data_IF_861482858960
#
_entry.id   IF_861482858960
#
_cell.length_a   1.000
_cell.length_b   1.000
_cell.length_c   1.000
_cell.angle_alpha   90.00
_cell.angle_beta   90.00
_cell.angle_gamma   90.00
#
_symmetry.space_group_name_H-M   'P 1'
#
loop_
_entity.id
_entity.type
_entity.pdbx_description
1 polymer ?
#
# COMPACT_ATOMS: atom_id res chain seq x y z
N UNK A 1 10.64 13.25 6.63
CA UNK A 1 10.09 11.66 6.19
C UNK A 1 11.03 11.45 5.71
N UNK A 2 11.46 10.35 5.62
CA UNK A 2 12.24 9.87 5.29
C UNK A 2 12.17 9.27 3.79
N UNK A 3 12.51 9.99 2.20
CA UNK A 3 12.79 9.69 1.37
C UNK A 3 12.33 8.34 0.73
N UNK A 4 13.13 7.05 1.77
CA UNK A 4 13.44 5.85 1.13
C UNK A 4 12.03 4.99 0.55
N UNK A 5 11.08 5.77 1.54
CA UNK A 5 9.73 4.62 0.98
C UNK A 5 8.88 5.09 0.01
N UNK A 6 9.12 5.77 -1.09
CA UNK A 6 8.44 6.18 -2.28
C UNK A 6 8.52 6.10 -3.50
N UNK A 7 7.94 5.41 -4.15
CA UNK A 7 7.59 4.58 -5.19
C UNK A 7 7.15 6.28 -6.31
N UNK A 8 8.04 6.49 -7.37
CA UNK A 8 7.37 7.53 -7.94
C UNK A 8 6.70 6.73 -9.60
N UNK A 9 5.25 7.09 -9.54
CA UNK A 9 5.02 6.41 -10.84
C UNK A 9 5.49 7.40 -12.24
N UNK A 10 5.20 8.79 -11.78
CA UNK A 10 5.05 9.40 -12.91
C UNK A 10 6.29 10.68 -12.79
N UNK A 11 6.92 11.25 -13.65
CA UNK A 11 7.66 12.73 -13.89
C UNK A 11 6.45 13.79 -14.22
N UNK A 12 7.01 14.85 -14.05
CA UNK A 12 5.89 15.85 -14.60
C UNK A 12 4.69 15.73 -15.52
N UNK A 13 3.32 16.42 -15.54
CA UNK A 13 2.93 16.50 -16.61
C UNK A 13 1.67 17.40 -16.07
N UNK A 14 0.81 18.48 -17.05
CA UNK A 14 -0.46 18.71 -17.30
C UNK A 14 -1.53 18.46 -17.01
N UNK A 15 -2.51 19.46 -16.26
CA UNK A 15 -4.20 18.71 -16.81
C UNK A 15 -4.60 19.85 -16.12
N UNK A 16 -6.05 20.07 -16.86
CA UNK A 16 -7.46 20.71 -16.44
C UNK A 16 -7.91 20.67 -15.47
N UNK A 17 -8.39 21.61 -15.25
CA UNK A 17 -9.86 21.11 -14.32
C UNK A 17 -11.61 21.39 -14.89
N UNK A 18 -12.19 20.73 -14.64
CA UNK A 18 -13.49 21.46 -15.10
C UNK A 18 -13.82 22.76 -15.73
N UNK A 19 -13.30 23.78 -15.07
CA UNK A 19 -13.42 25.07 -15.03
C UNK A 19 -12.18 25.74 -16.31
N UNK A 20 -11.15 24.64 -16.62
CA UNK A 20 -10.36 24.96 -18.00
C UNK A 20 -9.40 25.47 -17.18
N UNK A 21 -9.10 25.67 -15.68
CA UNK A 21 -8.10 26.00 -15.13
C UNK A 21 -6.64 24.97 -15.54
N UNK A 22 -5.33 25.59 -16.00
CA UNK A 22 -4.20 24.82 -15.80
C UNK A 22 -3.62 24.03 -14.46
N UNK A 23 -3.30 22.82 -14.27
CA UNK A 23 -2.52 22.38 -13.03
C UNK A 23 -1.49 21.91 -13.44
N UNK A 24 -0.13 22.67 -12.56
CA UNK A 24 1.51 21.25 -12.60
C UNK A 24 1.25 20.62 -11.40
N UNK A 25 1.48 18.97 -12.18
CA UNK A 25 1.53 17.94 -11.85
C UNK A 25 3.11 17.75 -11.85
N UNK A 26 3.60 17.47 -10.39
CA UNK A 26 4.88 17.55 -10.25
C UNK A 26 5.28 15.86 -10.30
N UNK A 27 4.41 14.70 -9.63
CA UNK A 27 4.74 13.17 -9.67
C UNK A 27 3.17 12.92 -9.28
N UNK A 28 3.27 11.82 -9.40
CA UNK A 28 2.26 10.49 -9.22
C UNK A 28 3.07 9.71 -8.42
N UNK A 29 2.97 9.54 -7.13
CA UNK A 29 3.40 8.72 -5.78
C UNK A 29 2.75 7.30 -5.30
N UNK A 30 3.42 6.37 -4.81
CA UNK A 30 2.56 5.88 -3.82
C UNK A 30 3.97 5.60 -2.19
N UNK A 31 3.48 5.35 -1.21
CA UNK A 31 4.43 4.42 -0.61
C UNK A 31 4.94 3.08 -1.15
N UNK A 32 6.12 2.08 -0.82
CA UNK A 32 6.62 1.15 -1.58
C UNK A 32 6.28 0.09 -0.42
N UNK A 33 5.50 0.22 0.56
CA UNK A 33 5.16 -1.04 1.57
C UNK A 33 3.89 -0.64 1.77
N UNK A 34 2.79 -1.10 2.02
CA UNK A 34 1.84 -1.11 2.74
C UNK A 34 0.66 -2.43 2.93
N UNK A 35 -0.11 -2.77 3.91
CA UNK A 35 -0.98 -3.57 4.03
C UNK A 35 -2.38 -3.50 2.90
N UNK A 36 -2.87 -4.34 2.33
CA UNK A 36 -4.04 -4.20 1.46
C UNK A 36 -4.06 -3.18 0.38
N UNK A 37 -4.88 -1.98 0.47
CA UNK A 37 -5.25 -1.22 -0.10
C UNK A 37 -4.26 0.19 -0.71
N UNK A 38 -4.05 0.64 -1.68
CA UNK A 38 -3.32 1.92 -2.04
C UNK A 38 -3.50 3.23 -1.90
N UNK A 39 -3.35 3.91 -1.78
CA UNK A 39 -2.90 5.43 -1.60
C UNK A 39 -2.32 5.73 -2.59
N UNK A 40 -3.11 6.37 -3.38
CA UNK A 40 -2.52 7.08 -4.89
C UNK A 40 -2.12 8.35 -4.91
N UNK A 41 -0.69 9.31 -4.10
CA UNK A 41 -0.57 10.70 -4.17
C UNK A 41 -0.34 11.32 -5.49
N UNK A 42 -1.35 12.26 -5.30
CA UNK A 42 -0.23 13.26 -6.77
C UNK A 42 -0.14 15.24 -5.97
N UNK A 43 1.06 15.01 -6.13
CA UNK A 43 1.29 16.28 -5.90
C UNK A 43 1.88 17.18 -7.01
N UNK A 44 1.10 18.53 -6.51
CA UNK A 44 0.77 19.74 -7.30
C UNK A 44 1.91 21.21 -6.88
N UNK A 45 2.27 21.24 -7.96
CA UNK A 45 2.95 22.91 -8.16
C UNK A 45 2.59 23.77 -7.08
N UNK A 46 1.23 24.52 -7.49
CA UNK A 46 0.26 25.68 -6.73
C UNK A 46 -0.44 24.30 -6.11
N UNK A 47 -1.15 25.18 -4.68
CA UNK A 47 -2.08 25.42 -3.67
C UNK A 47 -3.27 25.22 -4.34
N UNK A 48 -4.36 24.63 -3.97
CA UNK A 48 -5.61 24.47 -4.72
C UNK A 48 -6.66 25.51 -3.92
N UNK A 49 -5.85 26.20 -3.54
CA UNK A 49 -6.51 27.48 -3.02
C UNK A 49 -8.34 27.32 -2.82
N UNK A 50 -8.62 26.00 -2.02
CA UNK A 50 -9.79 25.92 -1.53
C UNK A 50 -10.94 25.13 -2.64
N UNK A 51 -10.22 24.59 -3.63
CA UNK A 51 -10.99 24.21 -4.45
C UNK A 51 -10.65 22.38 -4.21
N UNK A 52 -11.68 21.58 -4.17
CA UNK A 52 -11.09 19.90 -3.68
C UNK A 52 -11.30 19.51 -5.34
N UNK A 53 -9.58 19.73 -6.01
CA UNK A 53 -9.72 18.74 -7.61
C UNK A 53 -9.49 17.39 -7.44
N UNK A 54 -9.61 17.05 -5.97
CA UNK A 54 -9.40 15.23 -6.04
C UNK A 54 -11.30 15.09 -5.92
N UNK A 55 -12.15 16.00 -6.02
CA UNK A 55 -13.52 15.52 -6.40
C UNK A 55 -13.47 16.43 -7.83
N UNK A 56 -12.96 16.24 -8.58
CA UNK A 56 -13.00 17.24 -9.82
C UNK A 56 -12.38 15.89 -11.00
N UNK A 57 -14.07 15.41 -11.83
CA UNK A 57 -14.45 14.07 -12.83
C UNK A 57 -13.02 14.61 -13.98
N UNK A 58 -13.12 15.93 -14.28
CA UNK A 58 -12.07 16.15 -15.27
C UNK A 58 -10.66 16.06 -14.75
N UNK A 59 -10.06 16.17 -13.49
CA UNK A 59 -8.71 15.73 -12.88
C UNK A 59 -8.27 14.36 -12.55
N UNK A 60 -9.27 13.67 -12.19
CA UNK A 60 -9.25 12.31 -11.95
C UNK A 60 -9.22 11.83 -12.98
N UNK A 61 -9.56 11.59 -14.49
CA UNK A 61 -10.18 11.36 -15.48
C UNK A 61 -8.07 11.69 -16.13
N UNK A 62 -7.80 12.87 -15.84
CA UNK A 62 -6.58 12.88 -16.78
C UNK A 62 -5.32 12.02 -15.68
N UNK A 63 -5.71 12.19 -14.42
CA UNK A 63 -4.79 11.62 -13.76
C UNK A 63 -4.57 9.19 -14.27
N UNK A 64 -5.72 9.05 -14.01
CA UNK A 64 -5.77 7.96 -14.62
C UNK A 64 -5.80 7.82 -16.26
N UNK A 65 -5.98 8.44 -16.86
CA UNK A 65 -5.42 8.70 -18.33
C UNK A 65 -3.86 8.71 -18.12
N UNK A 66 -2.89 9.38 -17.40
CA UNK A 66 -1.39 9.59 -17.14
C UNK A 66 -1.08 8.01 -16.62
N UNK A 67 -1.67 7.46 -15.71
CA UNK A 67 -1.49 5.73 -15.37
C UNK A 67 -1.81 5.02 -16.46
N UNK A 68 -2.63 5.04 -17.22
CA UNK A 68 -2.88 4.10 -18.44
C UNK A 68 -1.76 3.79 -19.23
N UNK A 69 -1.49 5.87 -19.55
CA UNK A 69 -0.10 5.66 -20.35
C UNK A 69 0.75 5.10 -19.64
N UNK A 70 1.04 5.08 -18.07
CA UNK A 70 2.30 4.26 -18.11
C UNK A 70 1.92 2.89 -17.52
N UNK A 71 0.78 1.90 -18.31
CA UNK A 71 0.67 0.74 -18.14
C UNK A 71 -0.36 -0.28 -17.17
N UNK A 72 -0.89 0.83 -16.42
CA UNK A 72 -2.07 0.24 -15.26
C UNK A 72 -3.07 0.14 -16.45
N UNK A 73 -4.30 -0.47 -16.11
CA UNK A 73 -5.10 -1.42 -17.19
C UNK A 73 -6.55 -1.70 -16.71
N UNK A 74 -6.57 -1.72 -14.93
CA UNK A 74 -7.36 -1.89 -14.41
C UNK A 74 -8.76 -0.93 -14.05
N UNK A 75 -9.39 -0.96 -13.22
CA UNK A 75 -10.70 -0.20 -12.74
C UNK A 75 -10.29 1.37 -12.53
N UNK A 76 -11.44 2.70 -12.49
CA UNK A 76 -11.14 3.65 -12.05
C UNK A 76 -11.04 3.96 -10.47
N UNK A 77 -10.28 4.73 -10.03
CA UNK A 77 -9.63 5.33 -9.01
C UNK A 77 -11.38 5.62 -8.17
N UNK A 78 -11.20 5.19 -6.59
CA UNK A 78 -12.02 6.05 -5.43
C UNK A 78 -12.01 7.76 -5.28
N UNK A 79 -12.12 8.04 -4.65
CA UNK A 79 -11.97 9.61 -3.60
C UNK A 79 -10.89 9.13 -2.49
N UNK A 80 -9.89 9.10 -2.25
CA UNK A 80 -9.21 8.79 -0.95
C UNK A 80 -9.68 9.38 0.50
N UNK A 81 -9.78 9.24 0.99
CA UNK A 81 -10.31 9.88 2.87
C UNK A 81 -9.45 11.42 2.82
N UNK A 82 -11.14 12.18 3.05
CA UNK A 82 -10.80 13.55 3.13
C UNK A 82 -9.71 14.15 3.97
N UNK A 83 -9.48 13.09 5.46
CA UNK A 83 -8.04 13.83 6.19
C UNK A 83 -6.87 13.59 5.31
N UNK A 84 -6.76 12.85 4.43
CA UNK A 84 -5.72 12.62 3.61
C UNK A 84 -5.29 13.66 2.83
N UNK A 85 -6.39 14.73 2.17
CA UNK A 85 -6.55 15.46 1.46
C UNK A 85 -5.47 16.70 1.71
N UNK A 86 -4.60 17.67 0.90
CA UNK A 86 -3.82 18.59 1.43
C UNK A 86 -3.90 19.87 0.32
N UNK A 87 -3.43 21.27 0.46
CA UNK A 87 -3.54 22.21 -0.22
C UNK A 87 -2.75 21.92 -1.65
N UNK A 88 -1.82 21.16 -1.73
CA UNK A 88 -0.87 20.87 -2.68
C UNK A 88 -1.28 19.23 -3.06
N UNK A 89 -2.02 18.96 -2.11
CA UNK A 89 -1.60 17.21 -2.86
C UNK A 89 -3.39 16.34 -2.63
N UNK A 90 -3.76 15.97 -3.73
CA UNK A 90 -5.02 15.24 -4.15
C UNK A 90 -4.54 13.56 -3.68
N UNK A 91 -5.02 12.87 -2.93
CA UNK A 91 -5.26 11.57 -2.72
C UNK A 91 -6.79 10.88 -3.17
N UNK A 92 -6.03 9.76 -3.67
CA UNK A 92 -7.11 8.52 -4.62
C UNK A 92 -6.81 7.38 -3.81
N UNK A 93 -8.01 6.76 -3.72
CA UNK A 93 -8.17 4.61 -3.47
C UNK A 93 -8.06 4.54 -4.54
N UNK A 94 -6.78 3.64 -4.62
CA UNK A 94 -6.79 2.83 -5.48
C UNK A 94 -7.30 1.20 -5.53
N UNK A 95 -8.14 0.61 -6.70
CA UNK A 95 -8.76 -0.71 -6.85
C UNK A 95 -7.65 -1.52 -5.96
N UNK A 96 -8.09 -2.98 -5.76
CA UNK A 96 -7.16 -3.60 -5.19
C UNK A 96 -6.21 -4.41 -6.84
N UNK A 97 -6.93 -4.34 -8.19
CA UNK A 97 -6.13 -4.58 -9.13
C UNK A 97 -4.94 -3.66 -9.68
N UNK A 98 -4.91 -2.64 -8.54
CA UNK A 98 -3.98 -1.45 -8.88
C UNK A 98 -2.69 -2.27 -8.31
N UNK A 99 -2.56 -3.33 -7.39
CA UNK A 99 -1.59 -4.13 -6.82
C UNK A 99 -0.86 -4.31 -7.33
N UNK A 100 -0.80 -5.15 -8.99
CA UNK A 100 -0.46 -5.95 -10.02
C UNK A 100 0.72 -4.44 -10.49
N UNK A 101 0.21 -3.83 -11.31
CA UNK A 101 0.64 -2.50 -11.56
C UNK A 101 1.65 -1.67 -10.50
N UNK A 102 1.49 -1.24 -9.32
CA UNK A 102 2.23 -1.30 -8.48
C UNK A 102 3.46 -2.61 -7.93
N UNK A 103 3.11 -3.72 -7.97
CA UNK A 103 4.46 -4.55 -7.93
C UNK A 103 5.22 -4.41 -9.07
N UNK A 104 5.07 -4.02 -10.16
CA UNK A 104 5.62 -3.90 -11.15
C UNK A 104 6.36 -2.50 -11.23
N UNK A 105 6.17 -2.28 -10.21
CA UNK A 105 7.04 -0.88 -10.42
C UNK A 105 7.58 -0.63 -9.01
N UNK A 106 7.79 -2.31 -7.88
CA UNK A 106 8.47 -2.24 -7.12
C UNK A 106 7.83 -1.99 -5.83
N UNK A 107 6.51 -2.09 -5.31
CA UNK A 107 5.54 -2.11 -4.34
C UNK A 107 5.39 -3.03 -3.89
N UNK A 108 5.57 -3.49 -2.75
CA UNK A 108 5.67 -4.55 -1.61
C UNK A 108 4.59 -4.47 -0.82
N UNK A 109 3.57 -5.99 -1.12
CA UNK A 109 2.46 -5.86 -0.48
C UNK A 109 3.14 -7.37 1.14
N UNK A 110 3.07 -5.94 2.04
CA UNK A 110 2.96 -6.55 3.10
C UNK A 110 2.49 -8.09 4.54
N UNK A 111 1.26 -7.90 3.52
CA UNK A 111 0.22 -8.80 3.97
C UNK A 111 0.10 -10.30 3.52
N UNK A 112 0.95 -10.58 2.29
CA UNK A 112 1.33 -11.86 1.65
C UNK A 112 2.72 -11.88 2.22
N UNK A 113 3.76 -11.05 3.43
CA UNK A 113 4.53 -11.65 4.12
C UNK A 113 4.47 -12.23 5.15
N UNK A 114 3.54 -12.27 5.33
CA UNK A 114 2.70 -12.81 6.84
C UNK A 114 2.32 -14.39 7.05
N UNK A 115 1.84 -14.23 5.55
CA UNK A 115 0.83 -15.45 5.70
C UNK A 115 2.43 -16.52 4.91
N UNK A 116 2.91 -16.46 4.47
CA UNK A 116 4.70 -17.30 4.73
C UNK A 116 4.90 -17.35 6.06
N UNK A 117 5.11 -16.69 6.90
CA UNK A 117 5.71 -16.95 8.34
C UNK A 117 4.88 -17.74 9.21
N UNK A 118 3.36 -17.38 8.64
CA UNK A 118 2.14 -18.90 9.73
C UNK A 118 2.79 -19.75 8.70
N UNK A 119 2.77 -20.25 7.62
CA UNK A 119 2.86 -21.33 7.33
C UNK A 119 4.37 -22.05 6.77
N UNK A 120 5.22 -21.68 7.49
CA UNK A 120 6.52 -21.99 8.16
C UNK A 120 6.33 -22.36 9.45
N UNK A 121 5.35 -21.54 10.42
CA UNK A 121 5.18 -22.13 11.73
C UNK A 121 4.58 -22.82 11.32
N UNK A 122 3.77 -23.52 10.96
CA UNK A 122 2.68 -24.55 10.91
C UNK A 122 3.29 -25.93 9.98
N UNK A 123 4.44 -25.76 9.78
CA UNK A 123 5.38 -26.68 9.06
C UNK A 123 6.05 -27.43 10.11
N UNK A 124 6.13 -26.97 11.27
CA UNK A 124 7.29 -27.06 12.38
C UNK A 124 6.48 -27.66 13.58
N UNK A 125 5.27 -28.07 13.53
CA UNK A 125 4.78 -29.29 14.48
C UNK A 125 4.51 -30.51 14.41
N UNK A 126 5.62 -30.97 13.96
CA UNK A 126 6.02 -32.36 14.28
C UNK A 126 6.53 -32.49 16.03
N UNK A 127 5.78 -32.65 16.80
CA UNK A 127 5.76 -31.89 18.31
C UNK A 127 6.76 -33.73 18.32
N UNK A 128 7.21 -34.17 17.80
CA UNK A 128 8.49 -35.75 18.84
C UNK A 128 9.12 -34.79 19.98
N UNK A 129 8.24 -34.92 21.15
CA UNK A 129 8.91 -34.75 22.23
C UNK A 129 10.56 -35.48 22.58
N UNK A 130 11.27 -34.49 22.25
CA UNK A 130 12.76 -35.54 22.40
C UNK A 130 12.39 -36.37 23.87
N UNK A 131 12.90 -37.81 23.37
CA UNK A 131 12.24 -38.71 24.41
C UNK A 131 13.35 -38.51 25.88
N UNK A 132 14.35 -37.56 25.53
CA UNK A 132 15.65 -37.25 27.30
C UNK A 132 14.65 -35.92 28.00
N UNK A 133 13.73 -35.41 27.11
CA UNK A 133 12.85 -34.52 27.77
C UNK A 133 11.77 -34.80 28.05
N UNK A 134 11.13 -36.43 27.73
CA UNK A 134 9.73 -36.51 28.59
C UNK A 134 10.56 -37.13 29.71
N UNK A 135 11.76 -38.44 29.83
CA UNK A 135 12.28 -38.80 30.97
C UNK A 135 12.42 -38.16 31.98
N UNK A 136 13.40 -36.73 32.20
CA UNK A 136 13.19 -35.48 32.70
C UNK A 136 12.25 -35.04 33.13
N UNK A 137 11.08 -35.14 32.96
CA UNK A 137 9.81 -33.95 33.13
C UNK A 137 9.19 -35.23 33.80
N UNK A 138 9.31 -36.72 34.14
CA UNK A 138 8.66 -38.03 34.48
C UNK A 138 9.57 -37.99 35.60
N UNK A 139 10.81 -37.80 35.67
CA UNK A 139 11.35 -37.84 36.67
C UNK A 139 11.38 -37.19 38.01
N UNK A 140 11.01 -35.86 37.32
CA UNK A 140 10.90 -34.82 38.03
C UNK A 140 9.54 -34.90 38.96
N UNK A 141 8.59 -35.39 37.88
CA UNK A 141 7.40 -35.55 38.48
C UNK A 141 6.94 -36.77 39.75
N UNK A 142 7.96 -37.70 39.61
CA UNK A 142 8.05 -38.93 40.16
C UNK A 142 8.93 -38.27 41.84
N UNK A 143 9.67 -36.96 41.52
CA UNK A 143 10.59 -36.65 42.75
C UNK A 143 9.27 -35.65 43.59
N UNK A 144 8.77 -35.07 42.53
CA UNK A 144 7.93 -34.34 43.73
C UNK A 144 6.63 -34.56 44.05
N UNK A 145 6.24 -35.93 44.04
CA UNK A 145 5.51 -37.18 44.87
C UNK A 145 3.70 -36.27 44.22
N UNK A 146 3.51 -35.74 43.13
CA UNK A 146 2.59 -35.57 42.73
C UNK A 146 2.19 -36.31 41.58
N UNK A 147 0.96 -37.47 42.47
CA UNK A 147 0.20 -38.01 41.19
C UNK A 147 -1.07 -37.75 40.88
#
# INVERSE_FOLDING_TARGET
MDNENVIQLSGPFRINDSLGRTWEVRAIRIYDEGYGIIDVYVDLDATMEGDPLYEDPVVIRQILARLRMLGYDGPDFGAGDPGQQDDKLIVLEAPEEFGHFAASRGWKNLAETYEDDDANAAASDDATMDPRAQVAFDALMKKLGVK
#
